data_IF_640681628871
#
_entry.id   IF_640681628871
#
_cell.length_a   1.000
_cell.length_b   1.000
_cell.length_c   1.000
_cell.angle_alpha   90.00
_cell.angle_beta   90.00
_cell.angle_gamma   90.00
#
_symmetry.space_group_name_H-M   'P 1'
#
loop_
_entity.id
_entity.type
_entity.pdbx_description
1 polymer ?
#
# COMPACT_ATOMS: atom_id res chain seq x y z
N UNK A 1 -3.23 12.68 2.42
CA UNK A 1 -4.81 11.93 2.11
C UNK A 1 -4.42 10.88 2.36
N UNK A 2 -5.81 9.84 2.96
CA UNK A 2 -5.64 8.51 3.03
C UNK A 2 -7.10 7.94 1.87
N UNK A 3 -6.97 6.73 2.14
CA UNK A 3 -7.91 5.59 1.64
C UNK A 3 -9.14 6.47 0.38
N UNK A 4 -7.87 6.76 -0.78
CA UNK A 4 -8.48 6.79 -2.10
C UNK A 4 -9.10 8.49 -2.47
N UNK A 5 -9.04 9.24 -1.58
CA UNK A 5 -9.96 10.66 -1.75
C UNK A 5 -9.04 11.41 -2.41
N UNK A 6 -9.90 12.10 -3.67
CA UNK A 6 -9.22 12.81 -4.85
C UNK A 6 -8.55 11.75 -5.66
N UNK A 7 -8.58 11.11 -6.22
CA UNK A 7 -8.31 10.38 -6.81
C UNK A 7 -9.03 9.87 -8.49
N UNK A 8 -8.27 10.49 -9.59
CA UNK A 8 -8.84 10.61 -10.89
C UNK A 8 -8.27 9.68 -12.12
N UNK A 9 -9.29 8.90 -12.62
CA UNK A 9 -8.06 8.72 -13.49
C UNK A 9 -8.33 9.37 -15.17
N UNK A 10 -7.59 9.71 -15.30
CA UNK A 10 -7.40 10.87 -16.88
C UNK A 10 -6.97 9.72 -17.94
N UNK A 11 -7.96 10.12 -19.05
CA UNK A 11 -7.47 9.70 -20.13
C UNK A 11 -7.21 11.33 -21.16
N UNK A 12 -5.92 10.41 -22.19
CA UNK A 12 -5.93 11.65 -23.28
C UNK A 12 -7.22 12.19 -23.94
N UNK A 13 -8.27 11.72 -24.25
CA UNK A 13 -9.49 12.63 -24.11
C UNK A 13 -10.31 12.50 -23.51
N UNK A 14 -10.11 12.68 -22.20
CA UNK A 14 -11.25 13.18 -21.01
C UNK A 14 -11.57 14.76 -21.28
N UNK A 15 -12.85 15.07 -21.73
CA UNK A 15 -13.34 16.74 -21.44
C UNK A 15 -12.54 17.70 -20.67
N UNK A 16 -12.91 16.50 -18.95
CA UNK A 16 -12.66 17.28 -17.83
C UNK A 16 -11.45 17.42 -17.58
N UNK A 17 -10.36 17.01 -17.86
CA UNK A 17 -8.70 16.79 -17.83
C UNK A 17 -8.17 18.32 -17.25
N UNK A 18 -8.69 19.34 -17.60
CA UNK A 18 -8.46 20.73 -17.78
C UNK A 18 -8.87 21.12 -16.08
N UNK A 19 -10.40 20.64 -15.74
CA UNK A 19 -11.01 21.38 -14.57
C UNK A 19 -10.35 20.57 -13.64
N UNK A 20 -9.90 19.14 -13.77
CA UNK A 20 -9.98 18.08 -12.50
C UNK A 20 -8.30 18.75 -12.22
N UNK A 21 -7.39 19.22 -13.18
CA UNK A 21 -6.44 19.18 -13.04
C UNK A 21 -6.38 20.68 -12.19
N UNK A 22 -7.12 22.15 -12.16
CA UNK A 22 -7.10 23.19 -11.55
C UNK A 22 -7.93 22.91 -10.72
N UNK A 23 -9.25 22.17 -9.75
CA UNK A 23 -9.53 21.33 -8.93
C UNK A 23 -8.34 21.01 -8.14
N UNK A 24 -7.76 19.72 -8.46
CA UNK A 24 -6.68 19.33 -7.37
C UNK A 24 -5.39 19.64 -6.68
N UNK A 25 -5.44 20.83 -8.36
CA UNK A 25 -4.33 21.37 -7.73
C UNK A 25 -4.49 23.15 -6.97
N UNK A 26 -5.90 22.96 -6.66
CA UNK A 26 -6.17 24.35 -6.17
C UNK A 26 -6.10 25.80 -7.11
N UNK A 27 -6.49 25.53 -8.40
CA UNK A 27 -5.61 26.85 -9.29
C UNK A 27 -3.89 26.87 -9.08
N UNK A 28 -2.97 25.65 -9.26
CA UNK A 28 -1.53 25.72 -8.75
C UNK A 28 -1.41 26.24 -7.23
N UNK A 29 -1.97 26.29 -6.72
CA UNK A 29 -1.78 26.52 -5.00
C UNK A 29 -1.41 24.95 -4.12
N UNK A 30 -1.52 23.98 -4.49
CA UNK A 30 -1.48 22.48 -4.23
C UNK A 30 -0.47 21.63 -5.14
N UNK A 31 0.17 21.13 -4.35
CA UNK A 31 1.19 20.33 -4.90
C UNK A 31 0.20 19.10 -5.37
N UNK A 32 0.29 18.37 -6.32
CA UNK A 32 -0.51 16.95 -6.52
C UNK A 32 0.48 15.83 -6.89
N UNK A 33 0.25 14.59 -7.34
CA UNK A 33 1.01 13.28 -7.70
C UNK A 33 0.43 12.91 -9.03
N UNK A 34 0.57 12.66 -10.01
CA UNK A 34 0.61 11.84 -10.96
C UNK A 34 1.96 10.28 -11.35
N UNK A 35 0.75 9.41 -11.40
CA UNK A 35 1.95 8.46 -11.37
C UNK A 35 0.53 7.75 -13.22
N UNK A 36 1.05 7.12 -13.66
CA UNK A 36 0.93 6.25 -14.66
C UNK A 36 -0.04 5.59 -14.17
N UNK A 37 -1.22 4.94 -14.89
CA UNK A 37 -2.33 3.84 -14.55
C UNK A 37 -1.67 2.62 -15.17
N UNK A 38 -2.23 1.76 -13.94
CA UNK A 38 -1.56 0.23 -13.88
C UNK A 38 -2.84 -0.74 -14.12
N UNK A 39 -2.73 -1.12 -14.95
CA UNK A 39 -4.04 -1.76 -15.47
C UNK A 39 -3.88 -3.13 -14.27
N UNK A 40 -2.74 -3.72 -13.44
CA UNK A 40 -2.88 -5.09 -13.09
C UNK A 40 -3.41 -4.63 -11.66
N UNK A 41 -3.77 -2.98 -11.30
CA UNK A 41 -4.76 -3.00 -10.23
C UNK A 41 -6.08 -3.88 -10.49
N UNK A 42 -6.17 -4.55 -11.56
CA UNK A 42 -7.85 -5.22 -11.35
C UNK A 42 -7.38 -6.59 -10.61
N UNK A 43 -6.15 -6.74 -10.11
CA UNK A 43 -5.68 -8.24 -9.38
C UNK A 43 -5.88 -7.81 -7.95
N UNK A 44 -5.94 -6.59 -7.48
CA UNK A 44 -5.73 -5.75 -6.11
C UNK A 44 -4.48 -4.66 -6.02
N UNK A 45 -4.73 -4.13 -5.42
CA UNK A 45 -4.07 -3.40 -4.52
C UNK A 45 -3.47 -4.09 -3.62
N UNK A 46 -2.36 -4.75 -3.32
CA UNK A 46 -1.49 -5.69 -2.54
C UNK A 46 -1.12 -4.67 -1.34
N UNK A 47 -1.21 -4.94 0.04
CA UNK A 47 -0.42 -4.46 0.97
C UNK A 47 0.73 -5.35 1.54
N UNK A 48 1.55 -5.09 1.74
CA UNK A 48 2.54 -5.88 2.18
C UNK A 48 3.23 -5.11 3.51
N UNK A 49 2.83 -5.60 4.46
CA UNK A 49 3.13 -5.81 5.86
C UNK A 49 5.32 -5.86 6.31
N UNK A 50 5.87 -4.91 6.79
CA UNK A 50 7.10 -5.14 7.10
C UNK A 50 7.27 -4.32 7.82
N UNK A 51 8.17 -5.24 8.62
CA UNK A 51 8.10 -5.28 10.81
C UNK A 51 9.67 -5.29 10.61
N UNK A 52 10.56 -4.00 11.04
CA UNK A 52 11.91 -3.84 11.68
C UNK A 52 12.42 -4.07 10.07
N UNK A 53 11.96 -3.78 9.08
CA UNK A 53 12.51 -3.48 7.28
C UNK A 53 12.55 -5.26 6.77
N UNK A 54 11.80 -6.65 7.89
CA UNK A 54 11.76 -7.37 7.54
C UNK A 54 10.11 -7.76 6.80
N UNK A 55 9.92 -8.23 5.71
CA UNK A 55 8.83 -7.90 5.28
C UNK A 55 7.79 -9.30 6.04
N UNK A 56 6.52 -9.20 6.09
CA UNK A 56 5.63 -10.69 6.33
C UNK A 56 5.75 -11.37 4.93
N UNK A 57 6.09 -12.98 4.92
CA UNK A 57 5.72 -13.75 3.91
C UNK A 57 4.83 -13.65 3.00
N UNK A 58 3.47 -13.12 3.30
CA UNK A 58 2.02 -13.15 2.72
C UNK A 58 1.85 -11.20 3.01
N UNK A 59 0.98 -10.81 1.32
CA UNK A 59 0.18 -10.14 1.19
C UNK A 59 -1.00 -9.81 1.33
N UNK A 60 -1.99 -8.91 1.37
CA UNK A 60 -3.11 -8.69 1.54
C UNK A 60 -3.18 -7.85 0.21
N UNK A 61 -4.21 -8.68 -1.11
CA UNK A 61 -4.80 -7.91 -2.35
C UNK A 61 -5.87 -7.65 -2.19
N UNK A 62 -5.75 -5.92 -2.05
CA UNK A 62 -7.37 -5.79 -2.06
C UNK A 62 -7.72 -4.98 -3.22
N UNK A 63 -8.94 -5.99 -3.60
CA UNK A 63 -9.15 -6.15 -4.93
C UNK A 63 -10.91 -5.51 -4.93
N UNK A 64 -10.57 -4.54 -5.79
CA UNK A 64 -11.69 -3.55 -6.20
C UNK A 64 -13.51 -4.04 -6.56
N UNK A 65 -14.03 -3.80 -6.01
CA UNK A 65 -15.54 -3.54 -5.83
C UNK A 65 -16.12 -3.65 -7.89
N UNK A 66 -17.02 -4.57 -8.34
CA UNK A 66 -17.24 -4.07 -9.52
C UNK A 66 -17.89 -2.74 -9.80
N UNK A 67 -16.95 -1.53 -10.87
CA UNK A 67 -17.56 -0.37 -11.17
C UNK A 67 -16.55 0.92 -10.34
N UNK A 68 -15.64 0.16 -9.09
CA UNK A 68 -14.85 1.68 -8.37
C UNK A 68 -13.49 0.76 -8.59
N UNK A 69 -13.21 2.40 -9.08
CA UNK A 69 -11.61 2.67 -9.45
C UNK A 69 -10.57 2.50 -7.94
N UNK A 70 -11.02 2.10 -7.14
CA UNK A 70 -10.32 2.36 -5.63
C UNK A 70 -10.27 1.00 -4.80
N UNK A 71 -8.81 0.17 -4.70
CA UNK A 71 -8.89 -0.87 -4.19
C UNK A 71 -9.22 -0.96 -2.57
N UNK A 72 -9.54 0.00 -1.61
CA UNK A 72 -8.96 0.42 -0.08
C UNK A 72 -10.49 -0.82 0.15
N UNK A 73 -10.25 -1.87 1.41
CA UNK A 73 -11.39 -2.06 1.97
C UNK A 73 -12.35 -1.02 2.26
N UNK A 74 -12.22 -0.06 2.77
CA UNK A 74 -13.04 0.83 3.55
C UNK A 74 -14.12 1.19 2.37
N UNK A 75 -13.93 1.30 1.02
CA UNK A 75 -14.93 1.28 -0.27
C UNK A 75 -15.43 0.13 -0.86
N UNK A 76 -15.14 -1.05 -0.20
CA UNK A 76 -15.79 -2.17 -0.65
C UNK A 76 -15.14 -3.06 -1.43
N UNK A 77 -14.02 -2.80 -1.25
CA UNK A 77 -12.67 -3.95 -1.61
C UNK A 77 -12.74 -5.48 -0.81
N UNK A 78 -12.40 -6.89 -1.79
CA UNK A 78 -12.30 -7.58 -1.07
C UNK A 78 -10.93 -7.89 -0.53
N UNK A 79 -10.32 -8.59 0.64
CA UNK A 79 -9.34 -8.63 1.05
C UNK A 79 -8.74 -10.47 0.18
N UNK A 80 -7.92 -10.59 -0.23
CA UNK A 80 -7.13 -12.05 -0.43
C UNK A 80 -5.89 -11.92 -0.46
N UNK A 81 -5.45 -12.72 0.86
CA UNK A 81 -4.05 -12.83 0.99
C UNK A 81 -4.03 -13.89 -0.23
N UNK A 82 -2.10 -13.42 -0.18
CA UNK A 82 -1.35 -14.00 -0.80
C UNK A 82 -0.18 -14.37 -0.62
N UNK A 83 1.04 -15.43 -1.13
CA UNK A 83 2.37 -15.34 -1.11
C UNK A 83 2.85 -14.22 -1.62
N UNK A 84 3.78 -13.53 -1.06
CA UNK A 84 5.20 -12.63 -1.91
C UNK A 84 5.66 -13.06 -3.10
N UNK A 85 5.26 -12.27 -4.50
CA UNK A 85 6.06 -12.86 -5.28
C UNK A 85 7.22 -12.67 -4.98
N UNK A 86 8.19 -13.46 -6.03
CA UNK A 86 9.67 -12.92 -6.35
C UNK A 86 9.60 -11.51 -6.33
N UNK A 87 8.99 -10.78 -7.34
CA UNK A 87 9.59 -9.29 -7.90
C UNK A 87 8.73 -8.51 -6.00
N UNK A 88 8.28 -9.01 -5.37
CA UNK A 88 7.81 -8.40 -4.22
C UNK A 88 8.57 -8.75 -3.27
N UNK A 89 8.95 -9.52 -3.17
CA UNK A 89 10.64 -10.03 -2.53
C UNK A 89 11.52 -9.20 -2.96
N UNK A 90 11.94 -8.58 -4.00
CA UNK A 90 12.95 -7.65 -4.27
C UNK A 90 12.54 -6.60 -3.71
N UNK A 91 11.70 -6.34 -3.96
CA UNK A 91 10.87 -4.48 -3.56
C UNK A 91 11.12 -4.77 -2.21
N UNK A 92 10.88 -5.77 -1.41
CA UNK A 92 10.72 -5.61 -0.10
C UNK A 92 12.56 -5.24 0.38
N UNK A 93 13.32 -6.39 -0.11
CA UNK A 93 14.79 -6.32 -0.12
C UNK A 93 15.37 -5.20 -0.34
N UNK A 94 14.81 -4.09 -1.38
CA UNK A 94 15.71 -2.95 -1.46
C UNK A 94 15.24 -1.89 -0.73
N UNK A 95 14.10 -1.74 -0.32
CA UNK A 95 12.96 -0.93 0.70
C UNK A 95 13.70 -1.25 2.22
N UNK A 96 13.45 -2.50 2.47
CA UNK A 96 13.43 -2.63 4.24
C UNK A 96 14.83 -2.11 4.53
N UNK A 97 15.89 -2.01 4.40
CA UNK A 97 17.43 -1.55 5.06
C UNK A 97 17.06 -0.40 5.39
N UNK A 98 16.20 0.35 4.13
CA UNK A 98 16.07 1.43 4.39
C UNK A 98 15.18 2.61 5.07
N UNK A 99 13.95 1.55 5.31
CA UNK A 99 13.10 1.83 6.30
C UNK A 99 13.45 1.11 7.93
N UNK A 100 14.12 0.54 8.05
CA UNK A 100 15.16 0.26 9.55
C UNK A 100 16.08 1.51 9.89
N UNK A 101 16.80 1.74 8.63
CA UNK A 101 18.00 3.02 9.28
C UNK A 101 17.12 4.57 9.65
N UNK A 102 16.02 4.06 9.10
CA UNK A 102 15.02 5.85 9.13
C UNK A 102 14.17 5.40 10.44
N UNK A 103 13.95 4.42 10.86
CA UNK A 103 14.04 3.99 12.72
C UNK A 103 12.47 3.73 12.17
N UNK A 104 11.91 3.01 10.86
CA UNK A 104 10.26 2.67 10.78
C UNK A 104 10.14 1.53 10.82
N UNK A 105 9.32 1.28 12.53
CA UNK A 105 9.27 0.15 12.80
C UNK A 105 8.58 -1.04 12.01
N UNK A 106 7.14 -0.46 11.43
CA UNK A 106 5.83 -0.89 11.09
C UNK A 106 5.71 -0.03 9.95
N UNK A 107 5.65 -0.57 8.59
CA UNK A 107 5.53 -0.30 7.42
C UNK A 107 4.47 -1.11 6.71
N UNK A 108 3.50 -0.52 6.40
CA UNK A 108 2.50 -1.11 5.08
C UNK A 108 3.21 -0.50 3.67
N UNK A 109 3.38 -1.52 2.83
CA UNK A 109 3.72 -1.15 1.16
C UNK A 109 2.89 -1.41 0.55
N UNK A 110 2.42 -0.43 -0.45
CA UNK A 110 1.62 -0.85 -1.10
C UNK A 110 1.82 -1.27 -2.43
N UNK A 111 1.74 -2.23 -3.21
CA UNK A 111 2.16 -2.86 -4.73
C UNK A 111 0.92 -3.39 -5.60
N UNK A 112 1.15 -2.63 -6.22
CA UNK A 112 0.23 -2.97 -8.00
C UNK A 112 1.33 -3.55 -9.13
N UNK A 113 0.93 -4.38 -9.54
CA UNK A 113 1.77 -5.13 -10.41
C UNK A 113 3.27 -5.11 -9.74
N UNK A 114 4.16 -4.99 -10.79
CA UNK A 114 5.44 -4.76 -10.13
C UNK A 114 5.84 -3.45 -9.53
N UNK A 115 5.15 -2.71 -8.76
CA UNK A 115 5.52 -1.10 -8.94
C UNK A 115 4.86 -0.96 -7.35
N UNK A 116 5.89 -0.24 -6.37
CA UNK A 116 5.17 0.13 -4.95
C UNK A 116 4.65 1.85 -5.59
N UNK A 117 3.60 1.96 -4.85
CA UNK A 117 2.87 2.81 -5.54
C UNK A 117 2.74 3.64 -3.96
N UNK A 118 2.78 3.16 -3.11
CA UNK A 118 2.55 4.19 -1.18
C UNK A 118 3.62 3.24 -0.71
N UNK A 119 3.82 4.24 0.57
CA UNK A 119 4.59 3.68 1.71
C UNK A 119 4.06 4.26 2.32
N UNK A 120 3.07 3.15 3.84
CA UNK A 120 2.36 3.72 4.15
C UNK A 120 3.18 3.51 5.75
N UNK A 121 3.44 4.60 6.50
CA UNK A 121 4.43 4.41 7.69
C UNK A 121 3.65 5.11 9.37
N UNK A 122 2.32 5.74 8.70
CA UNK A 122 1.63 6.19 10.45
C UNK A 122 0.81 5.18 10.81
N UNK A 123 0.04 4.55 10.19
CA UNK A 123 -1.04 3.55 10.72
C UNK A 123 -1.95 2.59 9.75
N UNK A 124 -0.44 1.41 9.12
CA UNK A 124 -0.90 0.61 8.62
C UNK A 124 -1.56 -0.45 9.31
N UNK A 125 -2.57 -0.72 8.35
CA UNK A 125 -3.63 -1.78 8.57
C UNK A 125 -3.51 -3.10 7.96
N UNK A 126 -4.55 -4.39 8.31
CA UNK A 126 -4.35 -5.28 7.41
C UNK A 126 -3.94 -6.50 8.17
N UNK A 127 -3.45 -6.29 9.55
CA UNK A 127 -2.95 -7.35 10.31
C UNK A 127 -3.88 -8.32 10.89
N UNK A 128 -5.30 -8.09 10.84
CA UNK A 128 -6.27 -8.92 11.12
C UNK A 128 -6.74 -9.87 10.17
N UNK A 129 -6.82 -9.34 8.59
CA UNK A 129 -7.06 -10.39 7.64
C UNK A 129 -6.16 -11.33 7.66
N UNK A 130 -4.68 -11.00 7.48
CA UNK A 130 -3.29 -11.30 7.14
C UNK A 130 -3.46 -12.66 8.42
N UNK A 131 -4.01 -12.34 9.82
CA UNK A 131 -3.44 -13.11 10.85
C UNK A 131 -4.85 -14.23 10.83
N UNK A 132 -5.87 -13.88 10.56
CA UNK A 132 -7.19 -14.68 10.31
C UNK A 132 -6.65 -15.81 9.39
N UNK A 133 -5.98 -15.04 7.93
CA UNK A 133 -5.97 -15.93 6.80
C UNK A 133 -4.60 -17.28 6.88
N UNK A 134 -3.98 -16.64 7.47
CA UNK A 134 -2.86 -16.96 7.86
C UNK A 134 -2.42 -18.16 8.91
N UNK A 135 -3.15 -18.11 10.05
CA UNK A 135 -3.21 -18.34 11.30
C UNK A 135 -1.82 -17.87 11.89
N UNK A 136 -1.70 -16.27 11.78
CA UNK A 136 -0.77 -15.97 12.35
C UNK A 136 -0.65 -15.04 13.23
N UNK A 137 0.36 -14.46 13.53
CA UNK A 137 0.43 -13.68 14.98
C UNK A 137 1.23 -12.09 14.72
N UNK A 138 1.00 -11.39 13.98
CA UNK A 138 1.99 -10.58 13.32
C UNK A 138 1.78 -9.72 14.29
N UNK A 139 1.58 -9.20 15.39
CA UNK A 139 1.18 -8.32 16.54
C UNK A 139 2.74 -9.12 17.43
N UNK A 140 2.76 -10.02 17.64
CA UNK A 140 3.84 -10.84 18.55
C UNK A 140 5.16 -10.47 17.55
N UNK A 141 5.16 -11.11 16.36
CA UNK A 141 6.22 -10.53 15.66
C UNK A 141 6.69 -9.20 15.99
N UNK A 142 5.89 -7.63 15.83
CA UNK A 142 6.19 -6.27 16.12
C UNK A 142 6.24 -6.42 17.27
N UNK A 143 5.68 -6.84 18.56
CA UNK A 143 6.28 -6.91 19.56
C UNK A 143 7.45 -7.30 20.19
N UNK A 144 8.21 -8.43 19.72
CA UNK A 144 9.79 -9.18 19.67
C UNK A 144 10.18 -8.15 18.74
N UNK A 145 10.09 -7.42 17.54
CA UNK A 145 10.88 -6.39 17.03
C UNK A 145 11.09 -5.17 18.14
N UNK A 146 9.88 -5.02 18.68
CA UNK A 146 9.97 -3.78 19.69
C UNK A 146 11.56 -4.19 21.04
N UNK A 147 11.07 -5.69 21.61
CA UNK A 147 11.63 -5.96 22.19
C UNK A 147 13.44 -5.37 22.18
N UNK A 148 13.34 -6.33 21.30
CA UNK A 148 15.00 -6.28 20.49
C UNK A 148 15.72 -4.85 20.54
N UNK A 149 15.10 -4.00 19.88
CA UNK A 149 15.49 -2.59 19.58
C UNK A 149 15.57 -1.97 21.02
N UNK A 150 14.91 -2.25 22.44
CA UNK A 150 15.02 -1.98 23.51
C UNK A 150 15.88 -2.52 24.15
N UNK A 151 16.44 -3.59 24.40
CA UNK A 151 17.73 -4.34 24.65
C UNK A 151 19.11 -3.82 24.19
N UNK A 152 19.11 -3.33 22.48
CA UNK A 152 20.31 -3.13 21.86
C UNK A 152 20.71 -1.51 22.12
#
# INVERSE_FOLDING_TARGET
GMGGSMIFQLHQDDPNRSVILETITDYGRRTVMAQRFLPEFKQGDKRILVIDGVPFPYGLARIPAVGESRGNLAAGATGVGSALTVREQEICAAIGPILKEMGLLFVGLDVIGDYVTEINVTSPTCIRELDTIYHANIAALLFTAIEQRLAA
#
